data_IF_394765134012
#
_entry.id   IF_394765134012
#
_cell.length_a   1.000
_cell.length_b   1.000
_cell.length_c   1.000
_cell.angle_alpha   90.00
_cell.angle_beta   90.00
_cell.angle_gamma   90.00
#
_symmetry.space_group_name_H-M   'P 1'
#
loop_
_entity.id
_entity.type
_entity.pdbx_description
1 polymer ?
#
# COMPACT_ATOMS: atom_id res chain seq x y z
N UNK A 1 2.90 -25.34 -8.61
CA UNK A 1 1.34 -24.92 -9.11
C UNK A 1 1.68 -23.77 -9.72
N UNK A 2 0.62 -23.44 -10.31
CA UNK A 2 0.08 -22.40 -10.89
C UNK A 2 -0.32 -21.04 -10.22
N UNK A 3 -1.14 -21.13 -8.77
CA UNK A 3 -2.00 -20.39 -8.26
C UNK A 3 -0.36 -19.64 -7.24
N UNK A 4 0.15 -20.23 -6.71
CA UNK A 4 1.25 -19.90 -5.80
C UNK A 4 2.08 -18.96 -6.82
N UNK A 5 1.87 -18.31 -7.99
CA UNK A 5 2.77 -17.14 -8.82
C UNK A 5 2.01 -16.23 -8.59
N UNK A 6 0.23 -16.27 -8.64
CA UNK A 6 -0.80 -15.12 -8.87
C UNK A 6 -0.36 -14.43 -7.01
N UNK A 7 -0.35 -15.61 -5.92
CA UNK A 7 -0.07 -14.99 -4.61
C UNK A 7 1.15 -14.68 -4.21
N UNK A 8 2.02 -14.79 -5.12
CA UNK A 8 3.40 -14.33 -4.01
C UNK A 8 3.37 -12.94 -4.52
N UNK A 9 3.20 -12.48 -5.78
CA UNK A 9 2.84 -11.08 -5.90
C UNK A 9 3.26 -10.25 -4.50
N UNK A 10 3.93 -9.54 -4.40
CA UNK A 10 4.11 -8.74 -2.94
C UNK A 10 3.11 -7.76 -2.66
N UNK A 11 2.53 -7.64 -1.43
CA UNK A 11 1.86 -6.27 -0.86
C UNK A 11 3.23 -5.15 -0.75
N UNK A 12 3.07 -3.78 -1.54
CA UNK A 12 3.82 -3.10 -0.94
C UNK A 12 3.74 -2.36 0.34
N UNK A 13 4.22 -1.92 1.63
CA UNK A 13 3.79 -0.84 2.38
C UNK A 13 4.54 0.01 2.28
N UNK A 14 4.13 1.23 2.57
CA UNK A 14 4.88 2.35 2.42
C UNK A 14 4.48 3.47 3.45
N UNK A 15 5.53 3.59 4.15
CA UNK A 15 5.51 4.65 5.63
C UNK A 15 6.81 4.70 5.88
N UNK A 16 6.62 5.66 6.81
CA UNK A 16 8.34 6.20 7.03
C UNK A 16 8.52 5.38 8.69
N UNK A 17 7.60 5.06 9.20
CA UNK A 17 7.51 4.90 10.92
C UNK A 17 7.50 2.93 10.56
N UNK A 18 8.65 2.96 11.06
CA UNK A 18 9.52 1.39 10.97
C UNK A 18 8.75 0.60 11.94
N UNK A 19 7.72 1.20 12.91
CA UNK A 19 6.98 0.65 14.30
C UNK A 19 5.76 0.16 13.10
N UNK A 20 4.90 0.92 12.69
CA UNK A 20 3.78 0.66 11.47
C UNK A 20 4.42 -0.39 10.72
N UNK A 21 4.94 0.07 10.16
CA UNK A 21 5.62 -0.95 8.77
C UNK A 21 6.08 -2.56 9.13
N UNK A 22 6.32 -2.84 10.72
CA UNK A 22 6.60 -3.82 11.21
C UNK A 22 5.39 -4.62 11.76
N UNK A 23 4.39 -4.19 12.06
CA UNK A 23 3.39 -4.53 12.41
C UNK A 23 2.37 -4.53 11.55
N UNK A 24 2.27 -4.21 10.44
CA UNK A 24 1.71 -4.15 9.17
C UNK A 24 2.23 -5.52 8.30
N UNK A 25 3.59 -5.69 8.19
CA UNK A 25 4.33 -6.82 7.96
C UNK A 25 3.88 -8.34 8.64
N UNK A 26 3.74 -8.14 9.85
CA UNK A 26 3.19 -9.40 11.35
C UNK A 26 2.20 -10.03 10.37
N UNK A 27 0.78 -8.65 10.71
CA UNK A 27 -0.27 -9.15 10.55
C UNK A 27 -0.60 -9.52 9.04
N UNK A 28 -0.23 -9.18 7.82
CA UNK A 28 -0.03 -9.92 6.52
C UNK A 28 0.75 -10.97 6.22
N UNK A 29 1.87 -11.35 6.89
CA UNK A 29 2.55 -12.23 6.48
C UNK A 29 2.16 -13.76 7.71
N UNK A 30 1.36 -13.09 8.92
CA UNK A 30 0.73 -13.92 9.46
C UNK A 30 -0.29 -14.76 8.73
N UNK A 31 -1.04 -13.99 7.50
CA UNK A 31 -2.33 -14.46 6.77
C UNK A 31 -1.80 -14.79 5.53
N UNK A 32 -0.47 -15.07 5.23
CA UNK A 32 0.07 -15.53 3.83
C UNK A 32 0.36 -14.92 3.17
N UNK A 33 0.35 -13.52 2.94
CA UNK A 33 1.25 -12.57 2.35
C UNK A 33 2.21 -12.41 2.15
N UNK A 34 3.27 -12.23 0.81
CA UNK A 34 4.52 -11.86 0.84
C UNK A 34 4.44 -9.72 0.85
N UNK A 35 5.29 -9.63 1.52
CA UNK A 35 5.73 -7.76 2.18
C UNK A 35 6.73 -7.39 1.48
N UNK A 36 6.54 -6.53 1.37
CA UNK A 36 7.62 -5.81 1.10
C UNK A 36 7.74 -4.36 1.59
N UNK A 37 8.59 -3.28 1.83
CA UNK A 37 8.40 -2.55 2.83
C UNK A 37 9.30 -1.50 1.94
N UNK A 38 8.95 -0.07 2.19
CA UNK A 38 9.55 1.27 1.46
C UNK A 38 9.14 1.83 2.69
N UNK A 39 10.60 3.07 2.81
CA UNK A 39 10.85 4.38 3.81
C UNK A 39 10.09 5.32 3.15
N UNK A 40 10.25 5.61 1.71
CA UNK A 40 10.20 6.70 1.60
C UNK A 40 9.32 6.57 0.01
N UNK A 41 8.48 7.91 -0.88
CA UNK A 41 7.81 7.65 -2.64
C UNK A 41 9.55 7.14 -3.14
N UNK A 42 10.24 7.61 -3.34
CA UNK A 42 11.35 7.21 -4.07
C UNK A 42 11.55 6.06 -4.34
N UNK A 43 11.62 5.23 -2.60
CA UNK A 43 12.43 4.00 -2.76
C UNK A 43 11.11 2.78 -3.27
N UNK A 44 9.21 3.33 -2.48
CA UNK A 44 8.57 2.70 -3.61
C UNK A 44 8.46 2.68 -5.05
N UNK A 45 8.69 3.67 -5.51
CA UNK A 45 8.69 3.79 -6.85
C UNK A 45 9.55 2.70 -7.81
N UNK A 46 11.03 2.81 -6.92
CA UNK A 46 12.10 1.88 -7.40
C UNK A 46 11.44 0.81 -7.37
N UNK A 47 11.14 -0.28 -6.05
CA UNK A 47 10.94 -1.20 -5.44
C UNK A 47 9.48 -1.62 -6.71
N UNK A 48 8.55 -0.91 -6.86
CA UNK A 48 7.24 -1.24 -8.52
C UNK A 48 8.57 -1.12 -9.38
N UNK A 49 9.75 -0.96 -9.80
CA UNK A 49 9.95 -1.34 -11.17
C UNK A 49 10.97 -3.23 -10.95
N UNK A 50 10.94 -2.58 -9.30
CA UNK A 50 11.83 -3.93 -9.48
C UNK A 50 11.28 -5.57 -10.01
N UNK A 51 9.73 -5.19 -8.84
CA UNK A 51 9.08 -6.07 -9.02
C UNK A 51 7.61 -5.50 -8.34
N UNK A 52 6.59 -5.69 -9.80
CA UNK A 52 5.60 -5.34 -9.46
C UNK A 52 4.63 -5.50 -8.29
N UNK A 53 3.63 -4.94 -7.37
CA UNK A 53 3.09 -5.55 -6.18
C UNK A 53 1.92 -5.88 -6.74
N UNK A 54 1.06 -6.73 -6.23
CA UNK A 54 -0.52 -6.68 -5.97
C UNK A 54 -1.01 -5.31 -6.09
N UNK A 55 -0.42 -4.52 -4.88
CA UNK A 55 -1.24 -3.84 -4.34
C UNK A 55 -0.08 -2.83 -3.33
N UNK A 56 -0.99 -1.73 -3.07
CA UNK A 56 0.26 -0.84 -2.43
C UNK A 56 -0.31 -0.24 -1.15
N UNK A 57 -0.13 -0.61 0.27
CA UNK A 57 -0.78 0.46 0.95
C UNK A 57 0.40 1.78 1.31
N UNK A 58 -0.13 3.04 0.65
CA UNK A 58 0.54 3.90 1.25
C UNK A 58 0.61 5.21 2.38
N UNK A 59 0.86 5.38 3.15
CA UNK A 59 0.92 6.62 4.18
C UNK A 59 1.42 7.49 3.43
N UNK A 60 0.05 8.48 3.40
CA UNK A 60 0.08 9.96 2.93
C UNK A 60 0.91 11.30 3.64
N UNK A 61 0.78 10.57 4.92
CA UNK A 61 1.34 11.45 5.66
C UNK A 61 2.79 11.51 6.19
N UNK A 62 3.95 11.32 4.93
CA UNK A 62 5.33 11.34 5.12
C UNK A 62 6.22 12.65 4.95
N UNK A 63 7.10 13.08 5.54
CA UNK A 63 7.81 14.16 4.89
C UNK A 63 8.28 13.79 3.47
N UNK A 64 8.21 14.61 2.60
CA UNK A 64 8.60 14.79 1.17
C UNK A 64 7.42 13.82 0.09
N UNK A 65 6.20 13.54 0.74
CA UNK A 65 5.46 12.42 -0.31
C UNK A 65 4.61 13.30 -1.02
N UNK A 66 4.38 13.27 -2.05
CA UNK A 66 2.78 14.53 -2.48
C UNK A 66 2.18 13.12 -2.95
N UNK A 67 0.84 12.53 -2.53
CA UNK A 67 0.16 11.49 -3.05
C UNK A 67 -0.35 11.45 -3.96
N UNK A 68 -0.98 12.83 -4.59
CA UNK A 68 -1.40 12.34 -5.99
C UNK A 68 0.05 12.32 -7.08
N UNK A 69 0.98 13.04 -6.49
CA UNK A 69 2.05 12.90 -7.72
C UNK A 69 2.42 11.41 -7.88
N UNK A 70 2.52 11.00 -6.69
CA UNK A 70 2.52 9.32 -6.24
C UNK A 70 1.72 8.87 -6.85
N UNK A 71 0.40 8.56 -7.04
CA UNK A 71 -0.04 7.89 -7.69
C UNK A 71 -0.57 8.41 -9.19
N UNK A 72 0.01 9.36 -9.60
CA UNK A 72 0.23 9.46 -11.10
C UNK A 72 1.69 8.37 -11.90
N UNK A 73 2.87 9.17 -10.95
CA UNK A 73 3.77 8.02 -11.07
C UNK A 73 3.39 6.58 -11.21
N UNK A 74 2.22 6.17 -10.32
CA UNK A 74 2.05 4.70 -10.24
C UNK A 74 1.27 4.15 -11.00
N UNK A 75 0.58 5.17 -11.74
CA UNK A 75 -0.43 4.64 -13.20
C UNK A 75 0.33 4.63 -14.48
N UNK A 76 1.62 5.54 -14.49
CA UNK A 76 2.10 5.72 -15.63
C UNK A 76 3.01 3.93 -15.62
N UNK A 77 3.88 3.52 -14.56
CA UNK A 77 3.86 2.48 -14.53
C UNK A 77 3.17 0.99 -14.50
N UNK A 78 2.09 1.07 -14.09
CA UNK A 78 1.65 -0.17 -13.20
C UNK A 78 0.10 0.61 -13.16
N UNK A 79 -0.74 0.35 -13.93
CA UNK A 79 -2.23 1.21 -14.23
C UNK A 79 -3.14 0.62 -13.46
N UNK A 80 -2.74 -0.85 -13.37
CA UNK A 80 -4.15 -1.77 -12.37
C UNK A 80 -3.55 -1.80 -11.52
N UNK A 81 -2.47 -1.77 -10.49
CA UNK A 81 -2.19 -2.05 -9.43
C UNK A 81 -2.79 -1.11 -8.42
N UNK A 82 -3.60 -1.91 -7.63
CA UNK A 82 -4.63 -1.28 -6.64
C UNK A 82 -3.81 -0.13 -5.40
N UNK A 83 -4.56 0.98 -5.21
CA UNK A 83 -3.87 1.82 -4.60
C UNK A 83 -4.59 2.28 -2.92
N UNK A 84 -4.05 1.46 -2.07
CA UNK A 84 -4.82 1.97 -0.82
C UNK A 84 -3.71 2.68 0.10
N UNK A 85 -4.85 4.00 0.61
CA UNK A 85 -3.77 5.64 1.19
C UNK A 85 -4.12 4.97 2.98
N UNK A 86 -3.60 5.16 3.25
CA UNK A 86 -3.67 5.13 5.11
C UNK A 86 -3.62 6.78 5.42
N UNK A 87 -4.31 7.37 6.37
CA UNK A 87 -4.30 8.46 6.93
C UNK A 87 -4.51 9.06 8.02
N UNK A 88 -4.15 9.94 8.96
CA UNK A 88 -4.47 10.25 10.05
C UNK A 88 -5.37 11.74 10.16
N UNK A 89 -5.49 11.75 9.15
CA UNK A 89 -6.32 13.07 8.65
C UNK A 89 -7.34 13.26 8.73
N UNK A 90 -8.66 14.51 8.94
CA UNK A 90 -9.97 14.63 9.37
C UNK A 90 -10.71 14.04 8.22
N UNK A 91 -10.37 13.77 7.12
CA UNK A 91 -10.98 13.41 6.03
C UNK A 91 -10.07 12.85 4.84
N UNK A 92 -10.16 11.67 5.35
CA UNK A 92 -9.49 10.69 4.35
C UNK A 92 -10.22 9.89 3.43
N UNK A 93 -11.45 10.44 3.20
CA UNK A 93 -12.01 10.15 2.18
C UNK A 93 -11.85 11.34 0.81
N UNK A 94 -11.57 12.15 1.35
CA UNK A 94 -10.99 13.33 0.14
C UNK A 94 -9.64 13.02 0.00
N UNK A 95 -8.99 12.72 0.41
CA UNK A 95 -7.65 12.35 0.35
C UNK A 95 -7.39 11.05 -0.84
N UNK A 96 -8.42 10.14 -0.43
CA UNK A 96 -8.23 8.93 -1.25
C UNK A 96 -8.87 9.65 -2.97
N UNK A 97 -9.69 10.59 -2.60
CA UNK A 97 -10.08 10.75 -4.21
C UNK A 97 -9.00 11.91 -4.49
N UNK A 98 -8.22 12.20 -3.88
CA UNK A 98 -7.27 13.37 -5.28
C UNK A 98 -6.20 12.02 -5.67
N UNK A 99 -5.94 11.13 -4.74
CA UNK A 99 -5.18 10.21 -5.07
C UNK A 99 -5.77 8.88 -5.99
N UNK A 100 -6.78 9.02 -6.09
CA UNK A 100 -7.62 8.17 -6.98
C UNK A 100 -7.09 6.85 -7.19
N UNK A 101 -7.14 7.11 -4.96
CA UNK A 101 -7.17 5.22 -4.38
C UNK A 101 -8.31 4.87 -4.63
N UNK A 102 -7.94 3.26 -4.19
CA UNK A 102 -8.93 2.53 -4.35
C UNK A 102 -9.92 2.36 -3.24
N UNK A 103 -9.21 2.37 -1.92
CA UNK A 103 -9.56 2.71 -0.76
C UNK A 103 -9.01 3.23 0.54
N UNK A 104 -9.20 3.65 1.11
CA UNK A 104 -8.32 4.24 2.37
C UNK A 104 -8.75 3.68 3.56
N UNK A 105 -8.08 4.02 4.54
CA UNK A 105 -7.35 3.10 5.92
C UNK A 105 -7.55 4.70 6.74
N UNK A 106 -8.46 4.89 7.52
CA UNK A 106 -8.08 5.89 8.96
C UNK A 106 -7.25 5.35 9.75
N UNK A 107 -6.54 6.41 10.67
CA UNK A 107 -5.49 5.77 11.74
C UNK A 107 -6.32 6.62 12.97
N UNK A 108 -6.04 5.79 13.70
CA UNK A 108 -5.66 4.51 13.87
C UNK A 108 -6.77 3.04 12.91
N UNK A 109 -6.14 2.03 13.07
CA UNK A 109 -6.76 1.24 12.29
C UNK A 109 -6.85 -0.45 13.30
N UNK A 110 -7.49 -1.23 12.82
CA UNK A 110 -7.17 -2.33 13.53
C UNK A 110 -6.52 -3.31 12.40
N UNK A 111 -6.22 -4.33 12.78
CA UNK A 111 -5.33 -5.58 12.04
C UNK A 111 -6.45 -5.79 10.72
N UNK A 112 -7.47 -6.56 10.95
CA UNK A 112 -8.99 -6.93 10.55
C UNK A 112 -9.49 -6.03 9.59
N UNK A 113 -9.39 -4.75 9.52
CA UNK A 113 -9.60 -3.63 8.84
C UNK A 113 -8.73 -3.75 7.47
N UNK A 114 -7.52 -3.55 7.75
CA UNK A 114 -6.39 -3.77 7.10
C UNK A 114 -6.41 -4.95 6.54
N UNK A 115 -6.61 -6.04 6.63
CA UNK A 115 -6.41 -7.34 6.41
C UNK A 115 -8.07 -7.38 4.98
N UNK A 116 -8.90 -7.08 5.53
CA UNK A 116 -10.09 -6.71 4.32
C UNK A 116 -9.89 -6.38 3.54
N UNK A 117 -9.42 -5.39 3.69
CA UNK A 117 -8.82 -4.09 2.58
C UNK A 117 -7.93 -4.89 1.45
N UNK A 118 -6.63 -5.91 2.15
CA UNK A 118 -5.65 -6.14 1.43
C UNK A 118 -6.68 -7.45 0.26
N UNK A 119 -7.38 -8.92 1.52
CA UNK A 119 -7.97 -9.48 0.22
C UNK A 119 -8.80 -8.92 -0.63
N UNK A 120 -9.83 -7.50 -0.61
CA UNK A 120 -10.53 -7.75 -1.67
C UNK A 120 -9.37 -7.44 -2.96
N UNK A 121 -8.39 -6.36 -2.73
CA UNK A 121 -7.73 -5.77 -3.94
C UNK A 121 -6.74 -6.55 -4.07
N UNK A 122 -6.34 -7.23 -3.67
CA UNK A 122 -5.03 -7.64 -3.81
C UNK A 122 -5.03 -9.19 -4.62
N UNK A 123 -6.41 -9.88 -5.05
CA UNK A 123 -6.53 -10.59 -5.90
C UNK A 123 -6.72 -10.24 -7.38
#
# INVERSE_FOLDING_TARGET
MVLSERHSRPILIVDDDRDILAVEREVLSEHGFTVREAHDGAEALRAMDDDPPAMIVLDVQMPGIDGPTFARELRMRLKHVPLVIVTGVADPKREADRCNAEAYLAKPFHADDLLRLVRRFST
#
